data_IF_744728824567
#
_entry.id   IF_744728824567
#
_cell.length_a   1.000
_cell.length_b   1.000
_cell.length_c   1.000
_cell.angle_alpha   90.00
_cell.angle_beta   90.00
_cell.angle_gamma   90.00
#
_symmetry.space_group_name_H-M   'P 1'
#
loop_
_entity.id
_entity.type
_entity.pdbx_description
1 polymer ?
#
# COMPACT_ATOMS: atom_id res chain seq x y z
N UNK A 1 -16.95 -3.61 14.58
CA UNK A 1 -15.59 -2.72 13.45
C UNK A 1 -16.68 -2.61 12.51
N UNK A 2 -17.08 -1.18 12.29
CA UNK A 2 -18.50 -0.83 11.06
C UNK A 2 -17.59 -0.75 9.94
N UNK A 3 -18.13 -1.57 9.12
CA UNK A 3 -17.62 -1.61 7.83
C UNK A 3 -17.11 -0.42 7.33
N UNK A 4 -15.95 -0.64 7.04
CA UNK A 4 -15.26 0.40 6.72
C UNK A 4 -15.55 0.29 5.06
N UNK A 5 -16.14 1.78 4.16
CA UNK A 5 -16.15 1.08 3.09
C UNK A 5 -14.86 1.08 2.58
N UNK A 6 -15.07 1.12 0.79
CA UNK A 6 -14.03 0.94 -0.03
C UNK A 6 -13.94 2.60 -0.25
N UNK A 7 -12.82 3.51 0.72
CA UNK A 7 -12.26 4.80 0.52
C UNK A 7 -12.04 5.09 -0.66
N UNK A 8 -11.37 6.23 -0.75
CA UNK A 8 -11.33 7.00 -1.96
C UNK A 8 -10.06 6.70 -2.01
N UNK A 9 -9.70 6.04 -2.99
CA UNK A 9 -9.19 4.92 -3.29
C UNK A 9 -8.19 3.74 -2.60
N UNK A 10 -8.03 3.07 -3.39
CA UNK A 10 -7.36 2.05 -2.37
C UNK A 10 -6.09 1.79 -2.22
N UNK A 11 -5.41 2.10 -1.41
CA UNK A 11 -4.26 2.10 -1.14
C UNK A 11 -3.45 0.64 -0.66
N UNK A 12 -2.56 0.12 -1.18
CA UNK A 12 -2.18 -0.70 -0.50
C UNK A 12 -1.26 -0.66 0.43
N UNK A 13 -1.65 -1.68 1.85
CA UNK A 13 -0.53 -1.30 3.05
C UNK A 13 0.80 -1.61 2.92
N UNK A 14 1.38 -0.53 3.04
CA UNK A 14 3.27 -0.68 3.11
C UNK A 14 3.74 -1.59 3.44
N UNK A 15 3.90 -1.55 5.04
CA UNK A 15 4.25 -2.83 5.90
C UNK A 15 3.66 -4.66 5.18
N UNK A 16 2.36 -4.99 4.48
CA UNK A 16 2.08 -5.97 4.26
C UNK A 16 2.81 -6.32 3.07
N UNK A 17 3.15 -4.69 1.78
CA UNK A 17 3.22 -5.05 0.71
C UNK A 17 4.94 -5.07 0.38
N UNK A 18 5.63 -4.68 1.53
CA UNK A 18 7.13 -5.43 2.27
C UNK A 18 7.48 -6.73 2.05
N UNK A 19 6.24 -7.37 2.67
CA UNK A 19 6.54 -8.71 2.97
C UNK A 19 5.75 -10.07 1.92
N UNK A 20 5.49 -9.24 0.62
CA UNK A 20 5.15 -9.79 -0.57
C UNK A 20 3.84 -10.35 -0.36
N UNK A 21 2.56 -8.92 0.70
CA UNK A 21 1.36 -9.66 0.68
C UNK A 21 0.68 -8.08 0.23
N UNK A 22 -0.19 -8.57 -1.00
CA UNK A 22 -0.44 -7.55 -1.71
C UNK A 22 -2.30 -7.19 -1.12
N UNK A 23 -2.57 -6.16 -0.21
CA UNK A 23 -3.86 -6.11 0.48
C UNK A 23 -4.16 -4.51 0.64
N UNK A 24 -5.61 -4.43 0.12
CA UNK A 24 -6.14 -2.78 0.61
C UNK A 24 -6.28 -2.56 1.32
N UNK A 25 -6.59 -1.36 1.86
CA UNK A 25 -5.95 -0.29 2.81
C UNK A 25 -7.67 0.14 3.38
N UNK A 26 -8.27 -0.13 4.53
CA UNK A 26 -9.75 0.49 4.89
C UNK A 26 -9.48 2.08 5.33
N UNK A 27 -10.27 2.84 4.71
CA UNK A 27 -10.36 4.54 5.11
C UNK A 27 -11.10 4.67 6.29
N UNK A 28 -10.94 5.51 7.20
CA UNK A 28 -11.81 5.52 8.39
C UNK A 28 -11.77 7.04 8.17
N UNK A 29 -13.08 7.51 7.45
CA UNK A 29 -13.58 8.97 7.53
C UNK A 29 -13.46 9.63 8.81
N UNK A 30 -13.83 9.27 9.60
CA UNK A 30 -14.17 9.77 11.02
C UNK A 30 -13.15 10.43 11.54
N UNK A 31 -11.58 9.52 11.27
CA UNK A 31 -10.23 10.13 11.79
C UNK A 31 -9.71 10.12 10.69
N UNK A 32 -10.14 10.05 9.50
CA UNK A 32 -9.18 10.65 8.20
C UNK A 32 -7.73 9.40 8.21
N UNK A 33 -7.76 8.58 8.50
CA UNK A 33 -6.72 7.50 8.65
C UNK A 33 -6.61 6.05 7.90
N UNK A 34 -5.49 5.69 7.20
CA UNK A 34 -5.66 4.67 6.97
C UNK A 34 -6.32 3.42 7.60
N UNK A 35 -6.17 2.33 7.71
CA UNK A 35 -5.67 1.04 8.44
C UNK A 35 -6.02 -0.14 7.61
N UNK A 36 -4.66 -1.20 7.99
CA UNK A 36 -4.78 -2.45 7.55
C UNK A 36 -5.27 -3.61 8.21
N UNK A 37 -6.31 -4.35 7.48
CA UNK A 37 -6.74 -5.59 8.54
C UNK A 37 -6.06 -6.43 8.96
N UNK A 38 -4.53 -6.60 8.01
CA UNK A 38 -3.64 -7.61 8.26
C UNK A 38 -2.44 -7.39 9.14
N UNK A 39 -2.11 -6.37 8.98
CA UNK A 39 -1.02 -5.98 10.14
C UNK A 39 -1.00 -5.04 11.03
N UNK A 40 -2.35 -4.70 11.08
CA UNK A 40 -2.48 -3.39 12.47
C UNK A 40 -1.97 -2.21 12.07
N UNK A 41 -1.28 -2.06 10.63
CA UNK A 41 -1.02 -0.26 10.49
C UNK A 41 -1.52 0.54 10.54
N UNK A 42 -1.67 1.51 10.83
CA UNK A 42 -2.45 2.67 10.74
C UNK A 42 -1.60 4.01 10.31
N UNK A 43 -1.91 4.86 9.94
CA UNK A 43 -1.33 6.27 9.05
C UNK A 43 -2.26 6.85 7.96
N UNK A 44 -1.84 8.39 8.44
CA UNK A 44 -2.63 9.36 8.00
C UNK A 44 -2.24 8.88 5.70
N UNK A 45 -2.85 9.50 4.51
CA UNK A 45 -1.94 9.39 3.31
C UNK A 45 -1.26 9.83 3.19
N UNK A 46 -0.46 11.22 3.69
CA UNK A 46 0.57 11.46 3.05
C UNK A 46 2.06 9.98 3.84
N UNK A 47 1.78 9.37 4.96
CA UNK A 47 2.64 8.75 5.73
C UNK A 47 2.28 7.15 4.62
N UNK A 48 1.70 7.17 3.60
CA UNK A 48 0.96 5.91 3.68
C UNK A 48 2.02 6.05 1.84
N UNK A 49 1.55 7.54 1.82
CA UNK A 49 2.28 7.56 0.04
C UNK A 49 3.89 7.82 0.21
N UNK A 50 4.16 7.96 1.49
CA UNK A 50 6.05 7.98 1.39
C UNK A 50 6.76 6.62 1.79
N UNK A 51 6.12 5.81 2.10
CA UNK A 51 6.24 4.47 2.66
C UNK A 51 5.72 3.52 1.49
N UNK A 52 4.99 3.90 0.47
CA UNK A 52 4.94 2.88 -0.96
C UNK A 52 5.69 3.24 -1.64
N UNK A 53 6.68 4.64 -1.32
CA UNK A 53 7.83 5.18 -2.28
C UNK A 53 9.00 4.01 -1.72
N UNK A 54 9.41 3.74 -0.44
CA UNK A 54 10.26 3.17 -0.39
C UNK A 54 9.67 1.46 -0.47
N UNK A 55 8.39 1.06 -0.79
CA UNK A 55 8.43 -0.58 -1.60
C UNK A 55 9.05 -0.11 -3.26
N UNK A 56 8.85 0.60 -3.88
CA UNK A 56 9.47 1.26 -4.85
C UNK A 56 11.48 0.57 -5.18
N UNK A 57 11.58 1.39 -3.98
CA UNK A 57 13.22 1.22 -4.01
C UNK A 57 13.70 -0.04 -4.16
N UNK A 58 12.75 -1.43 -3.17
CA UNK A 58 12.81 -2.46 -3.34
C UNK A 58 13.35 -3.73 -4.77
N UNK A 59 11.47 -2.57 -5.46
CA UNK A 59 11.30 -3.87 -6.52
C UNK A 59 11.42 -2.95 -7.65
N UNK A 60 12.42 -1.58 -7.56
CA UNK A 60 13.19 -1.42 -8.62
C UNK A 60 12.45 -1.32 -10.10
N UNK A 61 12.67 -2.62 -10.85
CA UNK A 61 12.48 -2.59 -12.17
C UNK A 61 10.69 -3.26 -12.55
N UNK A 62 9.79 -3.10 -10.75
CA UNK A 62 8.40 -3.55 -11.14
C UNK A 62 7.47 -3.07 -11.59
N UNK A 63 7.97 -2.03 -12.26
CA UNK A 63 6.56 -1.25 -13.51
C UNK A 63 7.77 -1.72 -14.93
N UNK A 64 8.93 -2.09 -15.20
CA UNK A 64 9.57 -2.69 -15.92
C UNK A 64 9.27 -3.83 -16.28
N UNK A 65 8.70 -4.30 -17.67
CA UNK A 65 8.73 -5.08 -18.16
C UNK A 65 9.74 -5.66 -19.28
N UNK A 66 10.60 -6.21 -18.43
CA UNK A 66 12.22 -7.00 -19.52
C UNK A 66 11.27 -7.52 -20.69
N UNK A 67 11.37 -6.98 -22.04
CA UNK A 67 10.97 -7.45 -23.28
C UNK A 67 12.12 -8.15 -24.42
N UNK A 68 13.44 -8.05 -23.73
CA UNK A 68 14.22 -8.65 -24.45
C UNK A 68 15.15 -8.18 -23.98
N UNK A 69 16.41 -9.94 -23.80
CA UNK A 69 17.46 -9.98 -23.30
C UNK A 69 18.81 -9.46 -24.24
N UNK A 70 19.69 -8.67 -23.97
CA UNK A 70 20.06 -8.60 -24.93
C UNK A 70 21.71 -9.31 -24.13
N UNK A 71 22.51 -10.21 -24.79
CA UNK A 71 23.66 -10.88 -24.36
C UNK A 71 24.68 -9.71 -24.03
#
# INVERSE_FOLDING_TARGET
MAQAGKGKLNYRCPSCFMRDLDIDMFYDPDKGEYYCIRCCYHGDEKDVLEKNQMARFRYRDMLRRIDSWED
#
